data_IF_332735007617
#
_entry.id   IF_332735007617
#
_cell.length_a   1.000
_cell.length_b   1.000
_cell.length_c   1.000
_cell.angle_alpha   90.00
_cell.angle_beta   90.00
_cell.angle_gamma   90.00
#
_symmetry.space_group_name_H-M   'P 1'
#
loop_
_entity.id
_entity.type
_entity.pdbx_description
1 polymer ?
#
# COMPACT_ATOMS: atom_id res chain seq x y z
N UNK A 1 -9.46 -9.95 -12.40
CA UNK A 1 -7.95 -9.09 -12.29
C UNK A 1 -6.77 -9.80 -12.97
N UNK A 2 -5.79 -9.23 -13.60
CA UNK A 2 -4.39 -10.14 -13.68
C UNK A 2 -3.61 -9.58 -12.58
N UNK A 3 -2.91 -11.47 -12.47
CA UNK A 3 -1.86 -10.35 -11.25
C UNK A 3 -0.38 -9.45 -12.14
N UNK A 4 -0.42 -9.31 -13.03
CA UNK A 4 0.07 -7.94 -14.08
C UNK A 4 0.27 -6.81 -13.17
N UNK A 5 -1.42 -6.53 -13.41
CA UNK A 5 -1.88 -5.43 -12.81
C UNK A 5 -2.06 -5.07 -11.06
N UNK A 6 -2.04 -5.97 -10.77
CA UNK A 6 -1.73 -6.18 -8.69
C UNK A 6 -0.49 -6.07 -8.24
N UNK A 7 0.21 -6.45 -8.93
CA UNK A 7 1.50 -7.35 -7.97
C UNK A 7 2.51 -6.17 -8.62
N UNK A 8 2.72 -4.79 -8.83
CA UNK A 8 3.68 -3.95 -9.02
C UNK A 8 3.05 -2.72 -7.58
N UNK A 9 1.77 -2.48 -7.96
CA UNK A 9 1.25 -1.49 -7.27
C UNK A 9 0.79 -2.00 -5.71
N UNK A 10 0.68 -3.15 -5.67
CA UNK A 10 0.97 -4.01 -4.25
C UNK A 10 2.38 -3.97 -3.66
N UNK A 11 3.64 -3.90 -4.35
CA UNK A 11 4.51 -3.89 -3.61
C UNK A 11 5.14 -2.62 -3.15
N UNK A 12 4.37 -2.03 -3.96
CA UNK A 12 4.89 -0.26 -3.89
C UNK A 12 4.33 0.37 -2.56
N UNK A 13 3.35 -0.28 -2.16
CA UNK A 13 2.08 0.22 -0.70
C UNK A 13 2.93 -0.98 0.12
N UNK A 14 3.01 -1.86 -0.11
CA UNK A 14 3.36 -2.68 1.25
C UNK A 14 4.87 -2.47 1.40
N UNK A 15 5.41 -1.11 0.81
CA UNK A 15 7.12 -1.09 1.14
C UNK A 15 6.81 0.09 2.10
N UNK A 16 5.55 0.77 2.50
CA UNK A 16 5.11 1.72 3.50
C UNK A 16 5.53 0.88 4.66
N UNK A 17 5.25 -0.58 4.76
CA UNK A 17 5.05 -1.30 6.09
C UNK A 17 6.37 -1.31 6.18
N UNK A 18 6.67 -0.90 7.56
CA UNK A 18 8.20 -1.27 8.16
C UNK A 18 8.11 -2.68 8.77
N UNK A 19 9.36 -2.73 9.73
CA UNK A 19 9.64 -3.83 10.62
C UNK A 19 8.22 -4.64 11.24
N UNK A 20 8.75 -4.90 12.70
CA UNK A 20 7.64 -5.05 13.27
C UNK A 20 6.59 -4.29 13.76
N UNK A 21 4.90 -4.42 13.29
CA UNK A 21 4.13 -3.33 13.69
C UNK A 21 3.88 -3.46 15.20
N UNK A 22 3.42 -2.11 15.58
CA UNK A 22 3.12 -1.84 17.02
C UNK A 22 1.28 -2.35 16.81
N UNK A 23 0.49 -2.16 16.35
CA UNK A 23 -0.41 -2.72 16.31
C UNK A 23 -0.94 -3.70 14.92
N UNK A 24 -2.00 -4.69 15.16
CA UNK A 24 -1.65 -5.78 13.99
C UNK A 24 -2.56 -5.40 13.18
N UNK A 25 -3.31 -3.91 12.29
CA UNK A 25 -3.87 -3.56 11.44
C UNK A 25 -3.29 -2.47 10.91
N UNK A 26 -1.91 -2.35 11.18
CA UNK A 26 -0.86 -1.72 10.63
C UNK A 26 0.26 -2.56 9.85
N UNK A 27 0.33 -4.11 10.20
CA UNK A 27 0.59 -4.94 9.33
C UNK A 27 -0.15 -5.36 7.66
N UNK A 28 -1.25 -4.88 8.19
CA UNK A 28 -2.49 -4.73 6.65
C UNK A 28 -2.60 -3.41 6.05
N UNK A 29 -3.02 -4.21 4.64
CA UNK A 29 -3.89 -3.17 4.14
C UNK A 29 -4.65 -3.01 3.93
N UNK A 30 -5.43 -1.79 3.80
CA UNK A 30 -6.47 -1.22 3.61
C UNK A 30 -6.48 -1.32 2.38
N UNK A 31 -7.44 -2.47 1.57
CA UNK A 31 -8.46 -2.56 0.42
C UNK A 31 -9.70 -1.93 0.02
N UNK A 32 -9.90 -0.93 -0.52
CA UNK A 32 -11.39 -0.32 -1.37
C UNK A 32 -11.28 -0.14 -1.98
N UNK A 33 -12.83 -0.61 -2.90
CA UNK A 33 -13.34 -0.67 -4.37
C UNK A 33 -14.36 0.70 -4.14
N UNK A 34 -14.22 1.54 -4.95
CA UNK A 34 -15.50 2.39 -5.09
C UNK A 34 -15.09 2.39 -6.25
N UNK A 35 -15.83 3.28 -7.08
CA UNK A 35 -16.14 4.08 -8.38
C UNK A 35 -15.15 3.10 -9.57
N UNK A 36 -15.39 2.12 -9.66
CA UNK A 36 -14.20 1.46 -11.12
C UNK A 36 -12.70 1.59 -10.32
N UNK A 37 -12.43 1.54 -9.24
CA UNK A 37 -11.46 1.87 -8.58
C UNK A 37 -10.68 0.80 -7.13
N UNK A 38 -9.74 0.09 -7.31
CA UNK A 38 -9.38 -0.83 -6.16
C UNK A 38 -8.20 0.48 -5.62
N UNK A 39 -8.18 0.61 -4.21
CA UNK A 39 -7.50 1.38 -4.13
C UNK A 39 -6.85 0.56 -2.70
N UNK A 40 -5.28 0.25 -2.44
CA UNK A 40 -4.42 -0.25 -1.50
C UNK A 40 -3.80 0.84 -0.99
N UNK A 41 -3.74 0.80 0.91
CA UNK A 41 -3.42 1.82 1.54
C UNK A 41 -2.70 1.34 2.11
N UNK A 42 -0.91 1.66 2.74
CA UNK A 42 -0.51 1.19 3.67
C UNK A 42 0.38 2.15 4.65
N UNK A 43 -0.10 1.87 5.81
CA UNK A 43 0.13 3.30 6.66
C UNK A 43 1.27 2.72 7.90
N UNK A 44 2.49 3.29 8.65
CA UNK A 44 3.23 3.18 10.03
C UNK A 44 2.43 4.06 10.60
N UNK A 45 1.53 5.10 10.22
CA UNK A 45 0.88 6.24 11.14
C UNK A 45 1.75 7.55 10.79
N UNK A 46 3.04 7.21 10.36
CA UNK A 46 3.56 8.31 9.84
C UNK A 46 4.06 8.55 8.50
N UNK A 47 3.80 7.72 7.55
CA UNK A 47 4.07 8.14 6.05
C UNK A 47 2.59 7.10 5.76
N UNK A 48 2.05 6.96 4.75
CA UNK A 48 0.85 6.22 4.07
C UNK A 48 1.26 6.23 2.59
N UNK A 49 1.16 5.26 2.14
CA UNK A 49 1.50 4.87 0.05
C UNK A 49 -0.12 4.32 -0.24
N UNK A 50 -0.89 5.15 -1.10
CA UNK A 50 -1.82 4.72 -1.93
C UNK A 50 -1.77 4.33 -3.05
N UNK A 51 -2.10 3.17 -3.43
CA UNK A 51 -1.88 3.02 -5.15
C UNK A 51 -3.62 2.91 -5.13
N UNK A 52 -3.50 3.08 -6.67
CA UNK A 52 -5.15 3.06 -7.24
C UNK A 52 -4.90 1.88 -8.80
N UNK A 53 -5.61 0.92 -8.83
CA UNK A 53 -5.95 0.25 -10.22
C UNK A 53 -7.28 0.25 -10.10
N UNK A 54 -7.43 0.50 -11.55
CA UNK A 54 -8.45 0.03 -12.82
C UNK A 54 -9.36 -0.65 -12.46
N UNK A 55 -10.31 -0.88 -12.15
CA UNK A 55 -11.10 -2.66 -12.05
C UNK A 55 -11.38 -2.51 -13.42
N UNK A 56 -11.54 -3.56 -14.16
CA UNK A 56 -12.42 -4.11 -15.16
C UNK A 56 -13.76 -5.33 -14.87
N UNK A 57 -14.89 -5.70 -16.14
CA UNK A 57 -15.35 -6.41 -15.30
C UNK A 57 -16.42 -6.11 -14.05
N UNK A 58 -16.72 -7.42 -13.48
CA UNK A 58 -18.14 -7.30 -12.55
C UNK A 58 -16.86 -6.66 -11.33
N UNK A 59 -17.65 -5.94 -10.21
CA UNK A 59 -16.99 -5.40 -8.98
C UNK A 59 -17.95 -5.61 -8.11
N UNK A 60 -17.82 -5.58 -6.76
CA UNK A 60 -18.72 -4.98 -5.71
C UNK A 60 -17.94 -3.91 -4.68
N UNK A 61 -18.68 -2.63 -4.66
CA UNK A 61 -17.87 -1.98 -3.80
C UNK A 61 -18.13 -2.19 -2.36
N UNK A 62 -17.16 -1.50 -1.66
CA UNK A 62 -16.67 -2.19 -0.04
C UNK A 62 -15.26 -1.92 0.18
N UNK A 63 -15.04 -2.24 1.71
CA UNK A 63 -13.75 -2.14 2.40
C UNK A 63 -13.09 -3.24 3.36
N UNK A 64 -12.21 -3.69 3.16
CA UNK A 64 -11.42 -4.67 4.38
C UNK A 64 -10.07 -3.91 4.28
N UNK A 65 -9.65 -4.99 5.16
CA UNK A 65 -7.87 -4.80 5.25
C UNK A 65 -7.85 -6.23 5.10
N UNK A 66 -6.44 -6.68 4.92
CA UNK A 66 -5.47 -8.16 4.57
C UNK A 66 -4.32 -7.58 5.13
N UNK A 67 -3.89 -8.51 5.34
CA UNK A 67 -2.32 -9.12 5.96
C UNK A 67 -1.14 -9.04 4.71
N UNK A 68 -0.43 -7.48 4.63
CA UNK A 68 0.20 -7.16 3.66
C UNK A 68 0.97 -7.82 2.74
N UNK A 69 1.99 -8.51 3.80
CA UNK A 69 2.92 -9.85 3.17
C UNK A 69 2.21 -11.05 2.80
N UNK A 70 1.48 -11.43 3.70
CA UNK A 70 1.05 -12.43 2.93
C UNK A 70 0.12 -12.30 1.54
N UNK A 71 -0.68 -11.10 1.73
CA UNK A 71 -1.01 -11.37 0.40
C UNK A 71 0.26 -10.96 -0.66
N UNK A 72 0.92 -10.43 -0.54
CA UNK A 72 1.95 -10.04 -1.72
C UNK A 72 3.09 -11.25 -1.98
N UNK A 73 2.87 -12.28 -0.84
CA UNK A 73 3.58 -13.64 -1.45
C UNK A 73 3.08 -14.43 -2.11
N UNK A 74 1.14 -14.16 -1.79
CA UNK A 74 0.74 -15.30 -2.49
C UNK A 74 0.38 -14.53 -4.18
N UNK A 75 0.12 -13.33 -4.32
CA UNK A 75 -0.02 -12.61 -5.34
C UNK A 75 2.07 -13.56 -6.26
N UNK A 76 3.02 -13.21 -5.31
CA UNK A 76 4.11 -13.44 -5.91
C UNK A 76 4.32 -15.21 -6.77
N UNK A 77 3.23 -16.07 -5.96
CA UNK A 77 3.66 -17.29 -5.86
C UNK A 77 2.58 -17.77 -7.63
N UNK A 78 2.16 -16.90 -7.59
CA UNK A 78 1.50 -17.23 -8.90
C UNK A 78 1.61 -17.00 -10.18
N UNK A 79 1.12 -17.71 -11.39
CA UNK A 79 2.06 -17.40 -12.67
C UNK A 79 1.46 -15.72 -13.32
N UNK A 80 2.73 -15.20 -13.77
CA UNK A 80 1.88 -14.05 -14.74
C UNK A 80 1.17 -13.68 -15.29
N UNK A 81 0.57 -14.51 -15.68
CA UNK A 81 -1.21 -14.40 -16.80
C UNK A 81 -2.24 -14.61 -15.56
N UNK A 82 -1.97 -15.02 -14.17
CA UNK A 82 -2.73 -15.82 -13.72
C UNK A 82 -4.15 -14.81 -13.11
N UNK A 83 -5.32 -15.16 -13.84
CA UNK A 83 -6.45 -13.88 -13.05
C UNK A 83 -7.31 -14.41 -11.84
N UNK A 84 -6.72 -13.49 -11.04
CA UNK A 84 -7.36 -13.39 -9.67
C UNK A 84 -8.54 -13.10 -9.45
N UNK A 85 -9.64 -13.72 -8.46
CA UNK A 85 -11.03 -13.04 -7.60
C UNK A 85 -10.49 -13.06 -6.11
N UNK A 86 -11.66 -12.20 -5.63
CA UNK A 86 -11.34 -11.77 -4.46
C UNK A 86 -13.17 -12.14 -4.30
N UNK A 87 -13.06 -12.95 -3.14
CA UNK A 87 -14.31 -13.01 -2.41
C UNK A 87 -14.71 -12.87 -0.70
N UNK A 88 -15.58 -12.05 -0.40
CA UNK A 88 -15.58 -11.67 0.82
C UNK A 88 -16.61 -12.49 1.54
N UNK A 89 -16.38 -13.72 2.40
CA UNK A 89 -17.21 -14.85 3.27
C UNK A 89 -17.25 -14.39 4.64
N UNK A 90 -17.89 -13.87 5.24
CA UNK A 90 -17.65 -12.85 6.74
C UNK A 90 -16.32 -11.94 6.85
N UNK A 91 -15.57 -12.50 8.02
CA UNK A 91 -14.04 -12.35 8.25
C UNK A 91 -13.33 -12.58 7.83
N UNK A 92 -13.12 -12.61 6.30
CA UNK A 92 -12.36 -13.70 6.24
C UNK A 92 -12.17 -13.27 4.09
N UNK A 93 -11.20 -12.84 3.30
CA UNK A 93 -11.26 -12.78 1.89
C UNK A 93 -10.83 -13.97 1.53
N UNK A 94 -11.44 -14.86 0.61
CA UNK A 94 -10.74 -16.06 -0.43
C UNK A 94 -10.45 -15.24 -1.76
N UNK A 95 -8.67 -15.32 -1.70
CA UNK A 95 -8.09 -15.35 -2.75
C UNK A 95 -8.03 -16.40 -4.08
N UNK A 96 -8.72 -16.41 -5.21
CA UNK A 96 -8.75 -17.58 -5.87
C UNK A 96 -8.30 -17.35 -7.05
N UNK A 97 -7.58 -18.24 -7.84
CA UNK A 97 -6.72 -18.33 -9.03
C UNK A 97 -6.33 -19.67 -9.32
N UNK A 98 -7.50 -19.74 -10.59
CA UNK A 98 -7.69 -21.15 -11.17
C UNK A 98 -7.85 -22.44 -10.26
N UNK A 99 -7.04 -23.21 -9.93
CA UNK A 99 -7.09 -24.48 -8.87
C UNK A 99 -6.66 -23.63 -7.59
N UNK A 100 -5.97 -22.81 -7.36
CA UNK A 100 -5.20 -22.53 -6.02
C UNK A 100 -6.69 -21.43 -5.11
N UNK A 101 -6.62 -22.06 -4.14
CA UNK A 101 -7.17 -21.19 -3.08
C UNK A 101 -6.88 -20.49 -1.77
N UNK A 102 -6.77 -19.78 -1.35
CA UNK A 102 -6.24 -19.25 -0.38
C UNK A 102 -7.31 -18.20 0.68
N UNK A 103 -7.31 -18.17 2.11
CA UNK A 103 -8.19 -17.59 2.50
C UNK A 103 -7.17 -16.78 3.71
N UNK A 104 -7.65 -15.32 3.96
CA UNK A 104 -6.83 -14.32 4.53
C UNK A 104 -8.13 -13.94 5.88
N UNK A 105 -7.51 -13.84 6.81
CA UNK A 105 -8.25 -12.68 7.87
C UNK A 105 -8.00 -11.59 7.77
N UNK A 106 -9.63 -11.27 7.61
CA UNK A 106 -9.88 -9.10 7.92
C UNK A 106 -9.98 -8.74 8.52
N UNK A 107 -9.20 -7.43 8.67
CA UNK A 107 -9.70 -6.88 9.97
C UNK A 107 -10.81 -5.57 9.80
N UNK A 108 -11.81 -5.25 10.18
CA UNK A 108 -12.90 -4.03 9.93
C UNK A 108 -12.03 -2.65 9.00
N UNK A 109 -12.32 -2.68 8.14
CA UNK A 109 -12.01 -1.15 7.33
C UNK A 109 -11.57 0.16 8.44
N UNK A 110 -12.91 0.10 9.22
CA UNK A 110 -13.07 1.28 10.18
C UNK A 110 -12.37 1.67 10.95
N UNK A 111 -11.67 0.48 11.31
CA UNK A 111 -10.74 0.11 12.45
C UNK A 111 -9.16 0.54 11.94
N UNK A 112 -9.18 1.00 10.21
CA UNK A 112 -7.75 0.92 10.05
C UNK A 112 -7.59 2.86 9.93
N UNK A 113 -6.42 3.28 10.22
CA UNK A 113 -6.46 5.13 10.31
C UNK A 113 -6.10 5.44 9.63
N UNK A 114 -6.77 6.86 9.36
CA UNK A 114 -7.28 7.30 8.44
C UNK A 114 -5.74 8.83 9.29
N UNK A 115 -5.12 8.92 7.49
CA UNK A 115 -4.42 10.20 8.07
C UNK A 115 -5.30 10.99 7.65
N UNK A 116 -4.97 12.34 8.51
CA UNK A 116 -6.03 13.38 8.27
C UNK A 116 -6.03 14.26 6.61
N UNK A 117 -7.18 14.61 6.57
CA UNK A 117 -6.49 15.67 5.09
C UNK A 117 -6.29 17.11 5.49
N UNK A 118 -4.84 17.43 4.61
CA UNK A 118 -4.40 18.30 4.61
C UNK A 118 -4.39 19.42 3.32
N UNK A 119 -4.15 20.43 3.78
CA UNK A 119 -4.44 21.55 2.53
C UNK A 119 -2.80 21.61 2.03
N UNK A 120 -2.98 22.13 0.64
CA UNK A 120 -1.42 22.06 0.22
C UNK A 120 -1.09 23.70 1.00
N UNK A 121 0.00 23.94 1.14
CA UNK A 121 0.26 25.82 1.06
C UNK A 121 0.73 26.07 -0.23
N UNK A 122 1.86 25.31 -0.44
CA UNK A 122 2.43 25.12 -1.51
C UNK A 122 2.71 24.20 -2.83
N UNK A 123 2.27 23.96 -3.68
CA UNK A 123 2.34 23.16 -4.17
C UNK A 123 3.69 23.45 -5.93
N UNK A 124 4.60 22.38 -5.98
CA UNK A 124 5.46 22.45 -7.22
C UNK A 124 5.60 21.29 -8.23
N UNK A 125 6.04 22.03 -9.40
CA UNK A 125 5.74 20.93 -10.27
C UNK A 125 6.92 20.81 -10.69
N UNK A 126 7.66 19.63 -10.70
CA UNK A 126 9.21 19.09 -10.82
C UNK A 126 9.40 17.64 -11.69
N UNK A 127 10.36 17.30 -12.73
CA UNK A 127 10.37 15.75 -12.86
C UNK A 127 11.27 15.11 -12.15
N UNK A 128 10.95 14.15 -12.19
CA UNK A 128 11.05 12.28 -10.98
C UNK A 128 12.87 12.19 -11.40
N UNK A 129 13.43 12.70 -12.52
CA UNK A 129 14.84 12.53 -12.73
C UNK A 129 15.62 13.72 -11.48
N UNK A 130 14.65 15.34 -11.70
CA UNK A 130 15.50 16.12 -10.79
C UNK A 130 14.89 16.00 -9.25
N UNK A 131 13.82 15.19 -8.75
CA UNK A 131 13.93 15.32 -7.78
C UNK A 131 14.60 13.97 -7.31
N UNK A 132 14.92 13.41 -8.03
CA UNK A 132 15.96 11.72 -7.51
C UNK A 132 17.60 12.56 -7.56
N UNK A 133 17.69 13.34 -8.42
CA UNK A 133 18.88 14.21 -8.04
C UNK A 133 19.04 14.76 -7.19
N UNK A 134 18.52 15.52 -6.65
CA UNK A 134 18.37 16.76 -5.91
C UNK A 134 18.97 15.63 -4.42
N UNK A 135 17.60 14.69 -4.35
CA UNK A 135 17.94 13.20 -3.01
C UNK A 135 19.32 12.90 -2.85
N UNK A 136 18.93 12.07 -4.11
CA UNK A 136 20.39 11.30 -4.49
C UNK A 136 22.23 12.23 -3.90
N UNK A 137 21.81 13.21 -4.15
CA UNK A 137 23.00 14.36 -4.38
C UNK A 137 23.16 14.92 -2.25
N UNK A 138 22.19 14.92 -1.52
CA UNK A 138 22.13 14.99 -0.08
C UNK A 138 21.70 14.07 0.50
N UNK A 139 21.12 13.22 0.70
CA UNK A 139 20.86 11.81 1.54
C UNK A 139 21.86 11.42 2.10
N UNK A 140 23.28 11.45 1.83
CA UNK A 140 24.38 10.96 2.54
C UNK A 140 24.70 11.72 3.61
N UNK A 141 24.29 12.96 3.58
CA UNK A 141 25.04 13.93 5.01
C UNK A 141 23.92 14.38 5.94
N UNK A 142 22.55 13.33 5.80
CA UNK A 142 21.77 13.43 6.78
C UNK A 142 22.42 12.44 8.24
N UNK A 143 21.71 12.57 9.18
CA UNK A 143 22.53 12.60 10.49
C UNK A 143 21.60 11.29 10.61
N UNK A 144 22.08 10.01 11.44
CA UNK A 144 21.51 8.62 11.48
C UNK A 144 21.49 8.84 13.26
N UNK A 145 20.07 8.80 13.71
CA UNK A 145 19.87 8.71 14.71
C UNK A 145 20.59 9.77 15.85
N UNK A 146 20.57 10.90 15.68
CA UNK A 146 20.95 12.37 15.83
C UNK A 146 19.70 12.52 16.89
N UNK A 147 20.00 13.17 18.18
CA UNK A 147 19.67 13.86 19.03
C UNK A 147 18.47 14.29 18.96
N UNK A 148 19.42 15.84 17.42
CA UNK A 148 18.48 16.85 17.19
C UNK A 148 17.81 16.40 16.07
N UNK A 149 16.21 15.53 16.54
CA UNK A 149 15.41 15.15 15.00
C UNK A 149 15.02 15.28 14.20
N UNK A 150 15.63 17.10 13.70
CA UNK A 150 15.67 17.97 12.59
C UNK A 150 16.34 17.57 12.06
N UNK A 151 17.62 17.10 12.22
CA UNK A 151 19.14 16.51 11.39
C UNK A 151 19.16 15.25 10.67
N UNK A 152 17.64 14.27 10.96
CA UNK A 152 17.89 13.11 10.88
C UNK A 152 16.58 12.90 9.37
N UNK A 153 16.12 13.95 9.34
CA UNK A 153 15.66 14.45 7.45
C UNK A 153 16.24 15.51 6.73
N UNK A 154 15.66 15.60 5.73
CA UNK A 154 15.92 17.00 4.26
C UNK A 154 15.33 17.67 4.62
N UNK A 155 15.78 18.72 4.38
CA UNK A 155 15.28 20.31 4.19
C UNK A 155 14.66 20.24 2.47
N UNK A 156 13.65 20.56 2.65
CA UNK A 156 13.11 21.05 1.09
C UNK A 156 12.93 22.38 1.00
N UNK A 157 13.43 22.99 0.27
CA UNK A 157 13.11 24.84 0.24
C UNK A 157 12.90 25.47 -1.32
#
# INVERSE_FOLDING_TARGET
>A
MERSHLIKPLQQVSGALGGRPTLPILGNLLIKVEENVLSMTATDLEVELVSKVTLEGDFEAGSITVPSRKFLDICRGLPDDAIITFVLEGDRVQVRSGRSRFSLATLPANDFPNIEDWQSEVEVSLSQADLRTLIDKTQFSMANQDVRYYLNGMLFE
#
